data_IF_795302366418
#
_entry.id   IF_795302366418
#
_cell.length_a   1.000
_cell.length_b   1.000
_cell.length_c   1.000
_cell.angle_alpha   90.00
_cell.angle_beta   90.00
_cell.angle_gamma   90.00
#
_symmetry.space_group_name_H-M   'P 1'
#
loop_
_entity.id
_entity.type
_entity.pdbx_description
1 polymer ?
#
# COMPACT_ATOMS: atom_id res chain seq x y z
N UNK A 1 -78.80 9.78 -7.59
CA UNK A 1 -77.30 10.21 -8.38
C UNK A 1 -76.42 9.43 -7.55
N UNK A 2 -75.97 8.45 -7.55
CA UNK A 2 -75.01 7.46 -7.31
C UNK A 2 -73.48 8.35 -7.22
N UNK A 3 -72.63 8.47 -6.06
CA UNK A 3 -71.30 8.96 -6.12
C UNK A 3 -70.61 7.47 -6.47
N UNK A 4 -69.83 7.97 -7.34
CA UNK A 4 -68.35 6.90 -8.07
C UNK A 4 -67.16 6.98 -6.92
N UNK A 5 -66.92 6.13 -5.84
CA UNK A 5 -65.70 5.64 -5.89
C UNK A 5 -64.88 5.43 -6.42
N UNK A 6 -63.48 6.44 -6.61
CA UNK A 6 -62.19 6.13 -7.41
C UNK A 6 -61.15 5.77 -6.40
N UNK A 7 -60.90 4.37 -6.38
CA UNK A 7 -59.92 3.75 -5.81
C UNK A 7 -58.12 3.39 -6.37
N UNK A 8 -57.22 4.38 -6.21
CA UNK A 8 -55.98 4.77 -7.11
C UNK A 8 -55.16 3.72 -5.90
N UNK A 9 -54.57 2.54 -6.62
CA UNK A 9 -53.22 1.66 -5.53
C UNK A 9 -52.44 1.85 -6.25
N UNK A 10 -51.49 2.86 -5.42
CA UNK A 10 -49.87 3.12 -5.39
C UNK A 10 -49.45 1.83 -4.97
N UNK A 11 -48.72 1.43 -5.86
CA UNK A 11 -47.07 0.03 -5.58
C UNK A 11 -46.17 1.25 -5.56
N UNK A 12 -45.48 0.93 -4.49
CA UNK A 12 -44.39 1.50 -3.98
C UNK A 12 -42.68 0.31 -3.87
N UNK A 13 -42.57 0.17 -5.17
CA UNK A 13 -41.39 -0.56 -5.10
C UNK A 13 -40.25 -0.39 -4.35
N UNK A 14 -39.67 -1.03 -3.24
CA UNK A 14 -38.07 -0.79 -2.77
C UNK A 14 -37.52 -1.14 -3.91
N UNK A 15 -36.61 -0.64 -4.30
CA UNK A 15 -34.83 -0.89 -4.93
C UNK A 15 -34.29 -0.57 -4.07
N UNK A 16 -33.92 -1.58 -3.57
CA UNK A 16 -32.69 -1.89 -2.24
C UNK A 16 -31.33 -1.71 -3.59
N UNK A 17 -30.74 -0.78 -3.64
CA UNK A 17 -29.44 -0.70 -3.95
C UNK A 17 -28.23 -1.00 -3.35
N UNK A 18 -28.01 -1.98 -3.47
CA UNK A 18 -26.23 -2.22 -2.34
C UNK A 18 -25.25 -1.06 -2.85
N UNK A 19 -25.02 -0.81 -1.66
CA UNK A 19 -23.70 0.32 -2.01
C UNK A 19 -22.60 -0.32 -2.36
N UNK A 20 -22.05 -0.57 -3.30
CA UNK A 20 -20.91 -1.32 -4.16
C UNK A 20 -19.70 -0.55 -2.99
N UNK A 21 -19.12 -1.01 -2.34
CA UNK A 21 -18.25 -0.83 -1.56
C UNK A 21 -16.86 -1.25 -2.04
N UNK A 22 -16.41 -0.37 -3.03
CA UNK A 22 -14.81 -0.02 -3.48
C UNK A 22 -14.06 0.67 -2.37
N UNK A 23 -13.05 -0.26 -1.64
CA UNK A 23 -11.83 1.20 -1.48
C UNK A 23 -10.88 1.45 -2.82
N UNK A 24 -10.88 2.41 -2.62
CA UNK A 24 -9.62 2.96 -3.66
C UNK A 24 -8.47 3.26 -3.48
N UNK A 25 -7.24 2.86 -3.37
CA UNK A 25 -5.63 3.61 -3.20
C UNK A 25 -5.30 4.35 -4.63
N UNK A 26 -4.75 4.91 -4.63
CA UNK A 26 -3.69 5.27 -5.89
C UNK A 26 -2.90 6.32 -5.56
N UNK A 27 -1.77 6.23 -6.03
CA UNK A 27 -0.57 7.29 -5.05
C UNK A 27 0.43 7.13 -6.63
N UNK A 28 0.43 8.69 -7.27
CA UNK A 28 2.23 8.63 -8.55
C UNK A 28 3.25 8.21 -8.08
N UNK A 29 3.48 8.68 -6.41
CA UNK A 29 4.69 8.98 -6.04
C UNK A 29 5.80 9.68 -6.95
N UNK A 30 4.74 10.45 -7.72
CA UNK A 30 5.78 11.15 -8.68
C UNK A 30 6.59 12.75 -7.96
N UNK A 31 5.68 12.85 -7.30
CA UNK A 31 6.34 14.07 -6.19
C UNK A 31 6.95 13.87 -5.13
N UNK A 32 7.39 14.98 -4.66
CA UNK A 32 7.80 15.18 -3.14
C UNK A 32 7.46 14.99 -2.17
N UNK A 33 6.15 14.25 -2.37
CA UNK A 33 4.83 14.45 -1.09
C UNK A 33 4.16 13.82 -1.47
N UNK A 34 3.33 12.83 -0.56
CA UNK A 34 1.94 11.84 -1.08
C UNK A 34 0.97 12.71 -1.07
N UNK A 35 -0.11 12.29 -1.22
CA UNK A 35 -1.38 12.97 -1.92
C UNK A 35 -2.46 12.40 -0.33
N UNK A 36 -2.26 11.44 -0.30
CA UNK A 36 -2.69 10.51 1.20
C UNK A 36 -1.88 10.64 1.91
N UNK A 37 -1.73 11.30 3.16
CA UNK A 37 -1.39 11.65 4.43
C UNK A 37 -0.81 10.37 5.34
N UNK A 38 -1.26 8.95 5.07
CA UNK A 38 -1.46 7.73 5.58
C UNK A 38 -0.60 7.30 5.32
N UNK A 39 0.34 7.34 3.80
CA UNK A 39 1.82 6.69 3.57
C UNK A 39 2.62 6.84 4.94
N UNK A 40 3.25 5.41 5.29
CA UNK A 40 4.22 5.41 6.07
C UNK A 40 5.80 4.98 5.32
N UNK A 41 6.98 5.58 5.62
CA UNK A 41 7.97 5.33 5.37
C UNK A 41 8.61 4.88 6.02
N UNK A 42 9.00 3.44 6.36
CA UNK A 42 9.93 2.96 7.27
C UNK A 42 11.48 1.83 6.95
N UNK A 43 12.66 2.28 7.55
CA UNK A 43 13.33 1.42 6.86
C UNK A 43 14.57 1.34 8.11
N UNK A 44 15.41 0.34 7.57
CA UNK A 44 16.79 0.25 8.12
C UNK A 44 17.89 0.25 7.01
N UNK A 45 19.01 1.21 7.81
CA UNK A 45 20.08 1.57 6.38
C UNK A 45 19.60 1.86 5.58
N UNK A 46 18.18 2.62 5.04
CA UNK A 46 17.72 3.48 4.64
C UNK A 46 16.25 3.87 5.10
N UNK A 47 15.94 5.24 4.51
CA UNK A 47 14.92 5.54 4.70
C UNK A 47 14.34 6.00 3.23
N UNK A 48 13.03 5.61 2.88
CA UNK A 48 12.39 5.85 1.53
C UNK A 48 12.27 6.92 1.14
N UNK A 49 12.29 7.66 0.35
CA UNK A 49 12.26 8.91 -0.04
C UNK A 49 11.40 9.12 -1.33
N UNK A 50 10.53 10.10 -1.47
CA UNK A 50 9.93 10.34 -2.44
C UNK A 50 11.12 11.39 -3.56
N UNK A 51 11.30 10.57 -4.76
CA UNK A 51 12.21 11.83 -5.02
C UNK A 51 11.98 12.97 -6.12
N UNK A 52 10.61 13.05 -6.60
CA UNK A 52 10.11 14.36 -7.44
C UNK A 52 9.73 15.98 -6.47
N UNK A 53 10.99 15.78 -5.50
CA UNK A 53 10.94 16.98 -5.04
C UNK A 53 12.06 18.05 -5.73
N UNK A 54 12.72 17.64 -6.88
CA UNK A 54 13.73 18.35 -7.38
C UNK A 54 15.06 18.46 -6.80
N UNK A 55 15.18 17.75 -5.25
CA UNK A 55 16.60 17.82 -4.99
C UNK A 55 17.29 16.55 -5.85
N UNK A 56 18.52 16.94 -4.77
CA UNK A 56 19.35 15.22 -5.57
C UNK A 56 19.11 14.08 -4.07
N UNK A 57 19.09 12.57 -4.58
CA UNK A 57 18.99 11.51 -3.80
C UNK A 57 19.81 10.87 -4.36
N UNK A 58 20.70 9.75 -3.74
CA UNK A 58 21.79 9.04 -4.12
C UNK A 58 22.09 9.10 -4.96
N UNK A 59 22.99 10.38 -5.73
CA UNK A 59 23.70 10.93 -6.92
C UNK A 59 22.88 11.34 -8.01
N UNK A 60 21.54 11.10 -7.88
CA UNK A 60 20.45 11.45 -9.34
C UNK A 60 19.37 12.57 -8.29
N UNK A 61 19.19 13.15 -9.61
CA UNK A 61 17.99 14.27 -9.00
C UNK A 61 17.13 14.14 -10.36
N UNK A 62 15.85 13.90 -10.23
CA UNK A 62 14.76 13.92 -10.73
C UNK A 62 13.86 15.12 -10.65
N UNK A 63 13.48 15.79 -11.60
CA UNK A 63 12.71 16.52 -11.62
C UNK A 63 11.41 16.89 -10.90
N UNK A 64 10.74 18.00 -10.36
CA UNK A 64 9.86 18.10 -9.43
C UNK A 64 8.64 17.41 -10.40
N UNK A 65 7.83 16.54 -9.77
CA UNK A 65 6.43 15.99 -10.32
C UNK A 65 7.01 15.07 -11.24
N UNK A 66 7.98 14.16 -11.45
CA UNK A 66 8.75 13.45 -12.42
C UNK A 66 9.58 12.68 -11.59
N UNK A 67 9.29 12.13 -10.69
CA UNK A 67 10.19 11.05 -9.32
C UNK A 67 9.51 10.20 -9.52
N UNK A 68 9.66 9.11 -8.14
CA UNK A 68 9.70 7.52 -7.67
C UNK A 68 10.00 7.61 -6.53
N UNK A 69 8.67 7.01 -5.76
CA UNK A 69 9.16 6.17 -4.71
C UNK A 69 10.03 5.16 -4.50
N UNK A 70 11.27 5.61 -3.91
CA UNK A 70 12.88 5.36 -3.90
C UNK A 70 12.29 4.06 -2.63
N UNK A 71 12.64 2.86 -2.59
CA UNK A 71 12.67 1.79 -1.29
C UNK A 71 14.09 1.87 -0.94
N UNK A 72 15.20 1.59 -1.75
CA UNK A 72 16.34 1.40 -1.14
C UNK A 72 17.44 2.03 -2.18
N UNK A 73 18.40 2.32 -1.58
CA UNK A 73 19.75 2.57 -2.75
C UNK A 73 20.30 1.72 -3.15
N UNK A 74 21.75 1.92 -4.03
CA UNK A 74 22.63 0.58 -4.27
C UNK A 74 23.51 0.55 -3.17
N UNK A 75 23.03 1.12 -2.01
CA UNK A 75 23.73 0.98 -0.69
C UNK A 75 23.48 -0.72 -0.12
N UNK A 76 24.20 -1.33 0.49
CA UNK A 76 24.15 -2.80 0.96
C UNK A 76 23.35 -3.17 2.51
N UNK A 77 22.43 -4.14 2.60
CA UNK A 77 22.23 -4.25 4.07
C UNK A 77 20.96 -3.36 4.17
N UNK A 78 20.13 -2.87 3.00
CA UNK A 78 18.97 -2.17 3.41
C UNK A 78 17.91 -2.81 3.50
N UNK A 79 16.81 -2.35 4.79
CA UNK A 79 15.76 -3.05 4.50
C UNK A 79 14.45 -2.08 4.88
N UNK A 80 13.69 -2.11 3.86
CA UNK A 80 12.67 -0.58 3.61
C UNK A 80 11.08 -1.14 3.44
N UNK A 81 10.35 -0.41 4.14
CA UNK A 81 8.90 -0.45 3.72
C UNK A 81 7.94 0.80 3.37
N UNK A 82 6.94 1.10 2.46
CA UNK A 82 6.27 2.26 1.96
C UNK A 82 4.98 1.38 2.12
N UNK A 83 3.85 1.20 3.23
CA UNK A 83 2.77 1.33 3.18
C UNK A 83 1.55 2.44 4.01
N UNK A 84 0.52 2.11 3.37
CA UNK A 84 -0.64 3.24 3.68
C UNK A 84 -1.42 2.22 4.74
N UNK A 85 -1.54 2.99 5.95
CA UNK A 85 -2.35 2.94 7.40
C UNK A 85 -3.37 3.55 7.37
N UNK A 86 -4.22 3.30 5.84
CA UNK A 86 -5.48 3.10 5.67
C UNK A 86 -6.19 1.60 5.73
N UNK A 87 -6.48 1.34 6.97
CA UNK A 87 -7.30 -0.06 6.94
C UNK A 87 -8.64 -0.97 5.76
N UNK A 88 -9.07 -1.49 5.68
CA UNK A 88 -10.01 -1.97 4.88
C UNK A 88 -10.48 -3.74 5.16
N UNK A 89 -11.74 -4.25 5.32
CA UNK A 89 -12.39 -5.17 4.87
C UNK A 89 -11.54 -6.00 3.89
N UNK A 90 -11.03 -7.53 4.29
CA UNK A 90 -10.40 -8.28 2.77
C UNK A 90 -11.57 -8.86 2.78
N UNK A 91 -12.10 -9.39 3.79
CA UNK A 91 -13.57 -10.99 3.53
C UNK A 91 -14.06 -10.54 2.68
N UNK A 92 -14.45 -11.32 1.46
CA UNK A 92 -15.19 -11.48 0.29
C UNK A 92 -15.15 -10.54 -0.51
N UNK A 93 -13.86 -9.58 -0.50
CA UNK A 93 -13.41 -9.05 -1.57
C UNK A 93 -12.38 -9.38 -2.14
N UNK A 94 -12.20 -8.58 -3.81
CA UNK A 94 -11.46 -9.05 -4.59
C UNK A 94 -10.18 -7.81 -4.47
N UNK A 95 -8.96 -8.26 -5.26
CA UNK A 95 -7.82 -7.53 -4.64
C UNK A 95 -7.21 -7.23 -6.18
N UNK A 96 -7.08 -5.95 -6.37
CA UNK A 96 -6.45 -5.77 -8.10
C UNK A 96 -5.02 -4.56 -7.72
N UNK A 97 -4.26 -4.81 -7.75
CA UNK A 97 -3.21 -3.79 -7.68
C UNK A 97 -2.17 -3.92 -8.95
N UNK A 98 -1.89 -2.85 -9.40
CA UNK A 98 -0.92 -2.03 -10.69
C UNK A 98 -0.22 -1.25 -10.29
N UNK A 99 0.71 -1.25 -10.23
CA UNK A 99 2.07 -0.50 -10.23
C UNK A 99 3.44 -0.16 -11.10
N UNK A 100 4.03 0.26 -11.05
CA UNK A 100 4.81 0.49 -12.15
C UNK A 100 6.36 0.18 -11.74
N UNK A 101 7.30 -0.21 -11.42
CA UNK A 101 7.96 -0.70 -10.96
C UNK A 101 9.86 -0.71 -11.63
N UNK A 102 10.51 -0.09 -11.42
CA UNK A 102 12.21 -0.24 -12.11
C UNK A 102 13.26 -0.35 -10.65
N UNK A 103 14.39 -0.92 -11.55
CA UNK A 103 15.22 -1.18 -10.50
C UNK A 103 17.01 -0.67 -11.39
N UNK A 104 17.64 -0.10 -10.71
CA UNK A 104 18.94 0.15 -11.37
C UNK A 104 20.19 -0.19 -10.73
N UNK A 105 20.90 -0.03 -10.80
CA UNK A 105 22.08 -0.35 -10.45
C UNK A 105 22.78 -1.22 -9.32
N UNK A 106 23.36 -1.52 -8.59
CA UNK A 106 23.86 -2.31 -7.61
C UNK A 106 24.67 -4.00 -8.32
N UNK A 107 24.02 -5.07 -7.91
CA UNK A 107 24.14 -6.18 -8.27
C UNK A 107 23.39 -7.37 -8.51
N UNK A 108 22.05 -6.63 -8.67
CA UNK A 108 20.65 -7.43 -8.85
C UNK A 108 19.68 -7.84 -7.92
N UNK A 109 20.06 -8.09 -6.30
CA UNK A 109 19.20 -8.47 -5.32
C UNK A 109 18.94 -7.39 -4.73
N UNK A 110 18.13 -7.18 -3.39
CA UNK A 110 17.54 -8.52 -3.91
C UNK A 110 16.10 -8.63 -4.16
N UNK A 111 15.15 -7.15 -4.28
CA UNK A 111 13.88 -7.64 -4.74
C UNK A 111 13.24 -6.31 -4.25
N UNK A 112 11.74 -6.52 -4.64
CA UNK A 112 10.58 -5.78 -4.09
C UNK A 112 9.41 -7.02 -3.64
N UNK A 113 8.64 -6.77 -2.36
CA UNK A 113 7.33 -7.57 -2.53
C UNK A 113 6.38 -6.61 -2.15
N UNK A 114 5.26 -6.92 -2.52
CA UNK A 114 3.62 -6.30 -2.15
C UNK A 114 3.03 -7.78 -1.04
N UNK A 115 3.00 -7.04 -0.18
CA UNK A 115 1.85 -7.74 0.64
C UNK A 115 0.89 -7.08 1.38
N UNK A 116 -0.01 -7.62 2.07
CA UNK A 116 -0.92 -7.53 3.22
C UNK A 116 -0.77 -7.34 4.57
N UNK A 117 -0.79 -6.86 5.57
CA UNK A 117 -0.65 -7.14 6.81
C UNK A 117 -1.88 -6.70 7.90
N UNK A 118 -2.22 -7.29 9.03
CA UNK A 118 -2.76 -7.06 9.81
C UNK A 118 -3.19 -5.77 10.55
N UNK A 119 -4.27 -5.40 10.19
CA UNK A 119 -4.42 -3.65 10.76
C UNK A 119 -4.19 -3.52 12.18
N UNK A 120 -5.07 -4.57 12.63
CA UNK A 120 -4.67 -4.06 14.34
C UNK A 120 -3.24 -4.85 14.91
N UNK A 121 -2.22 -4.60 14.31
CA UNK A 121 -0.62 -4.66 14.46
C UNK A 121 -0.10 -3.77 13.75
N UNK A 122 0.96 -3.54 15.10
CA UNK A 122 1.92 -2.42 14.35
C UNK A 122 2.71 -3.02 13.04
N UNK A 123 3.29 -2.24 11.95
CA UNK A 123 3.78 -2.79 11.18
C UNK A 123 5.37 -2.39 11.69
N UNK A 124 6.04 -3.50 11.64
CA UNK A 124 7.76 -3.72 11.84
C UNK A 124 8.12 -4.04 10.69
N UNK A 125 9.63 -3.41 10.27
CA UNK A 125 10.16 -3.81 9.20
C UNK A 125 10.77 -5.15 9.51
N UNK A 126 10.80 -5.82 8.53
CA UNK A 126 11.62 -7.19 8.72
C UNK A 126 13.30 -7.21 8.19
N UNK A 127 14.06 -8.46 8.01
CA UNK A 127 15.16 -8.03 7.62
C UNK A 127 15.59 -7.65 6.46
N UNK A 128 16.60 -7.60 6.00
CA UNK A 128 17.69 -7.59 4.73
C UNK A 128 17.88 -8.60 4.07
N UNK A 129 18.09 -8.27 3.22
CA UNK A 129 18.29 -9.91 2.14
C UNK A 129 16.93 -10.56 1.55
N UNK A 130 17.07 -11.70 1.16
CA UNK A 130 15.94 -12.12 0.84
C UNK A 130 14.98 -12.17 1.31
N UNK A 131 14.94 -11.65 3.10
CA UNK A 131 13.54 -11.22 3.43
C UNK A 131 12.59 -9.88 2.95
N UNK A 132 13.35 -9.18 2.15
CA UNK A 132 12.78 -8.26 1.61
C UNK A 132 12.24 -7.21 2.10
N UNK A 133 12.86 -7.33 3.72
CA UNK A 133 12.20 -6.11 4.46
C UNK A 133 10.40 -6.56 5.06
N UNK A 134 10.21 -7.51 4.87
CA UNK A 134 8.57 -8.20 5.08
C UNK A 134 8.57 -9.52 6.46
N UNK A 135 10.40 -10.13 6.22
CA UNK A 135 10.20 -11.71 7.10
C UNK A 135 11.37 -11.18 7.85
N UNK A 136 11.72 -12.39 8.85
CA UNK A 136 12.55 -12.46 9.67
C UNK A 136 13.91 -12.74 8.80
N UNK A 137 15.30 -12.61 9.38
CA UNK A 137 16.32 -13.50 8.74
C UNK A 137 16.81 -14.63 8.97
N UNK A 138 16.63 -15.45 9.99
CA UNK A 138 16.66 -16.78 10.41
C UNK A 138 15.40 -17.55 10.90
N UNK A 139 14.72 -18.48 10.36
CA UNK A 139 13.59 -19.28 11.10
C UNK A 139 14.45 -19.91 12.26
N UNK A 140 13.90 -19.79 13.19
CA UNK A 140 14.49 -20.34 14.54
C UNK A 140 13.36 -21.58 14.20
N UNK A 141 13.61 -22.28 14.46
CA UNK A 141 12.84 -23.38 14.63
C UNK A 141 12.82 -24.21 15.42
N UNK A 142 11.12 -24.21 15.88
CA UNK A 142 9.90 -24.70 17.00
C UNK A 142 10.50 -23.64 18.11
N UNK A 143 9.33 -23.21 18.76
CA UNK A 143 9.32 -22.00 20.17
C UNK A 143 9.88 -21.67 20.21
N UNK A 144 8.96 -20.05 19.63
CA UNK A 144 8.14 -19.11 20.42
C UNK A 144 7.53 -18.34 19.21
N UNK A 145 6.21 -18.23 20.14
CA UNK A 145 4.93 -17.47 19.87
C UNK A 145 5.79 -15.94 19.05
N UNK A 146 6.03 -15.96 18.03
CA UNK A 146 6.71 -14.86 17.02
C UNK A 146 5.62 -14.67 16.24
N UNK A 147 4.97 -13.80 16.53
CA UNK A 147 3.79 -13.11 15.70
C UNK A 147 4.28 -13.05 14.59
N UNK A 148 3.68 -13.61 13.14
CA UNK A 148 3.71 -13.55 11.97
C UNK A 148 2.61 -12.13 11.82
N UNK A 149 3.11 -11.39 11.87
CA UNK A 149 2.55 -9.76 10.93
C UNK A 149 1.15 -9.36 11.34
#
# INVERSE_FOLDING_TARGET
MFPRRIYSSVVFGLFLAGALHGQVLVESFKNGTTTDPNWVFAGTGYTPVLTGDGLTHDGTTDTAGDGWLRLTSNGGNQATSAYNNTSFSAEGTTIYASFQYASWGGSGADGIAFFLFDASKTFNVGANGGSLGYAQKVGTGADDEVALI
#
